data_IF_269566946384
#
_entry.id   IF_269566946384
#
_cell.length_a   1.000
_cell.length_b   1.000
_cell.length_c   1.000
_cell.angle_alpha   90.00
_cell.angle_beta   90.00
_cell.angle_gamma   90.00
#
_symmetry.space_group_name_H-M   'P 1'
#
loop_
_entity.id
_entity.type
_entity.pdbx_description
1 polymer ?
#
# COMPACT_ATOMS: atom_id res chain seq x y z
N UNK A 1 -1.66 22.18 20.50
CA UNK A 1 -2.70 22.51 20.07
C UNK A 1 -3.71 23.32 20.74
N UNK A 2 -5.14 24.14 20.58
CA UNK A 2 -6.27 24.23 21.34
C UNK A 2 -6.96 23.27 21.51
N UNK A 3 -8.05 22.72 22.33
CA UNK A 3 -8.58 21.69 22.46
C UNK A 3 -9.69 21.27 21.21
N UNK A 4 -9.80 22.66 21.13
CA UNK A 4 -11.51 22.60 20.09
C UNK A 4 -10.59 21.68 18.40
N UNK A 5 -9.09 22.29 18.26
CA UNK A 5 -7.78 21.80 17.25
C UNK A 5 -8.14 20.28 17.24
N UNK A 6 -7.81 19.70 18.94
CA UNK A 6 -7.65 18.11 18.97
C UNK A 6 -9.06 17.51 18.29
N UNK A 7 -9.90 18.33 19.39
CA UNK A 7 -11.49 17.35 18.98
C UNK A 7 -11.60 17.22 17.37
N UNK A 8 -11.84 18.31 16.62
CA UNK A 8 -11.43 18.69 15.19
C UNK A 8 -10.78 17.50 14.50
N UNK A 9 -9.67 17.62 14.73
CA UNK A 9 -9.06 16.35 14.19
C UNK A 9 -9.23 15.28 14.56
N UNK A 10 -9.23 14.99 15.69
CA UNK A 10 -9.56 13.37 15.93
C UNK A 10 -11.07 13.27 15.51
N UNK A 11 -12.23 13.77 15.37
CA UNK A 11 -13.29 13.34 14.22
C UNK A 11 -12.72 13.74 13.05
N UNK A 12 -11.77 14.46 12.58
CA UNK A 12 -11.81 13.82 10.75
C UNK A 12 -10.82 12.59 10.78
N UNK A 13 -10.08 12.68 11.70
CA UNK A 13 -9.75 11.13 11.25
C UNK A 13 -10.31 9.97 12.03
N UNK A 14 -11.41 9.73 12.59
CA UNK A 14 -11.97 9.07 12.88
C UNK A 14 -12.84 8.46 11.47
N UNK A 15 -13.89 9.46 11.10
CA UNK A 15 -14.13 9.85 9.87
C UNK A 15 -13.49 9.20 8.51
N UNK A 16 -12.51 9.79 8.60
CA UNK A 16 -11.32 9.14 7.22
C UNK A 16 -11.18 7.42 7.41
N UNK A 17 -10.97 7.02 9.02
CA UNK A 17 -10.80 5.62 8.74
C UNK A 17 -12.16 5.16 8.78
N UNK A 18 -13.52 5.77 9.15
CA UNK A 18 -14.52 4.95 8.80
C UNK A 18 -14.96 5.19 7.29
N UNK A 19 -14.67 5.94 6.54
CA UNK A 19 -14.87 5.90 5.08
C UNK A 19 -14.20 4.92 4.29
N UNK A 20 -12.67 5.22 5.16
CA UNK A 20 -11.80 3.98 4.77
C UNK A 20 -12.38 2.69 4.84
N UNK A 21 -12.75 2.36 5.74
CA UNK A 21 -13.22 0.75 6.07
C UNK A 21 -14.50 0.71 5.38
N UNK A 22 -15.37 1.30 5.13
CA UNK A 22 -17.17 0.85 4.97
C UNK A 22 -16.63 0.94 3.39
N UNK A 23 -15.96 1.73 2.44
CA UNK A 23 -15.82 1.81 0.74
C UNK A 23 -14.92 0.59 0.71
N UNK A 24 -13.95 -0.02 1.16
CA UNK A 24 -13.19 -0.89 0.62
C UNK A 24 -13.99 -2.41 1.51
N UNK A 25 -14.79 -2.31 2.30
CA UNK A 25 -15.53 -3.48 2.52
C UNK A 25 -16.61 -3.45 2.02
N UNK A 26 -16.94 -2.83 0.77
CA UNK A 26 -18.17 -2.93 0.13
C UNK A 26 -17.38 -2.64 -1.67
N UNK A 27 -16.16 -2.40 -1.80
CA UNK A 27 -15.41 -3.59 -2.74
C UNK A 27 -15.22 -5.03 -2.13
N UNK A 28 -15.16 -5.58 -1.65
CA UNK A 28 -14.70 -6.72 -1.05
C UNK A 28 -16.41 -8.16 -1.32
N UNK A 29 -17.01 -6.83 -0.70
CA UNK A 29 -18.56 -7.63 -0.79
C UNK A 29 -19.44 -7.56 -2.00
N UNK A 30 -18.75 -6.75 -2.64
CA UNK A 30 -19.29 -6.53 -4.39
C UNK A 30 -18.81 -7.95 -5.62
N UNK A 31 -17.04 -7.85 -4.73
CA UNK A 31 -16.48 -8.85 -5.34
C UNK A 31 -17.41 -10.46 -4.95
N UNK A 32 -17.34 -10.42 -3.47
CA UNK A 32 -18.17 -12.13 -3.21
C UNK A 32 -19.10 -12.06 -4.32
N UNK A 33 -20.35 -11.13 -3.43
CA UNK A 33 -21.48 -11.49 -4.24
C UNK A 33 -21.55 -11.56 -5.51
N UNK A 34 -21.01 -10.56 -6.42
CA UNK A 34 -20.99 -10.90 -8.28
C UNK A 34 -20.29 -12.05 -8.82
N UNK A 35 -20.56 -12.67 -9.11
CA UNK A 35 -19.97 -13.89 -9.85
C UNK A 35 -19.33 -13.04 -11.28
N UNK A 36 -20.10 -12.15 -12.04
CA UNK A 36 -19.48 -11.62 -13.11
C UNK A 36 -18.25 -10.40 -12.92
N UNK A 37 -17.74 -10.34 -11.53
CA UNK A 37 -16.84 -9.58 -11.08
C UNK A 37 -15.57 -10.78 -10.95
N UNK A 38 -15.47 -11.67 -10.86
CA UNK A 38 -14.33 -12.50 -10.73
C UNK A 38 -13.83 -12.96 -11.62
N UNK A 39 -13.17 -12.21 -12.64
CA UNK A 39 -12.19 -11.66 -13.33
C UNK A 39 -10.68 -11.59 -12.85
N UNK A 40 -9.81 -12.08 -13.55
CA UNK A 40 -8.11 -12.02 -13.20
C UNK A 40 -7.84 -10.26 -12.88
N UNK A 41 -8.53 -9.29 -13.18
CA UNK A 41 -7.94 -8.31 -12.97
C UNK A 41 -8.83 -7.37 -11.62
N UNK A 42 -10.00 -8.16 -11.66
CA UNK A 42 -10.63 -7.37 -10.80
C UNK A 42 -10.03 -8.43 -8.98
N UNK A 43 -9.48 -9.01 -9.16
CA UNK A 43 -8.29 -10.26 -8.17
C UNK A 43 -7.35 -8.95 -7.22
N UNK A 44 -6.91 -8.39 -8.15
CA UNK A 44 -5.85 -7.06 -7.69
C UNK A 44 -6.94 -5.99 -7.44
N UNK A 45 -7.97 -5.62 -8.10
CA UNK A 45 -8.87 -4.84 -7.34
C UNK A 45 -9.59 -5.05 -5.71
N UNK A 46 -9.48 -6.27 -5.68
CA UNK A 46 -9.53 -7.35 -4.32
C UNK A 46 -8.44 -7.23 -3.25
N UNK A 47 -7.54 -7.23 -3.82
CA UNK A 47 -6.16 -7.32 -3.14
C UNK A 47 -5.75 -5.63 -2.38
N UNK A 48 -6.37 -4.27 -3.40
CA UNK A 48 -5.69 -3.20 -2.77
C UNK A 48 -6.97 -3.24 -2.20
N UNK A 49 -8.15 -3.47 -2.22
CA UNK A 49 -9.24 -3.32 -0.90
C UNK A 49 -8.63 -3.80 0.07
N UNK A 50 -8.71 -5.36 0.24
CA UNK A 50 -7.54 -5.54 1.36
C UNK A 50 -6.31 -4.63 2.16
N UNK A 51 -5.85 -4.47 1.46
CA UNK A 51 -4.54 -3.21 1.96
C UNK A 51 -5.22 -2.25 2.92
N UNK A 52 -5.83 -1.58 1.71
CA UNK A 52 -6.20 -0.54 2.31
C UNK A 52 -7.64 -0.80 3.89
N UNK A 53 -8.47 -1.65 3.36
CA UNK A 53 -9.24 -1.88 4.91
C UNK A 53 -8.14 -1.85 5.96
N UNK A 54 -7.19 -3.05 5.98
CA UNK A 54 -6.28 -3.05 7.29
C UNK A 54 -5.53 -2.06 7.58
N UNK A 55 -4.95 -1.12 6.76
CA UNK A 55 -4.45 0.36 6.96
C UNK A 55 -6.02 0.93 7.11
N UNK A 56 -7.01 1.41 7.16
CA UNK A 56 -8.06 1.86 7.86
C UNK A 56 -8.47 1.02 9.06
N UNK A 57 -8.33 -0.47 9.52
CA UNK A 57 -8.81 -0.76 10.49
C UNK A 57 -7.39 -0.72 11.62
N UNK A 58 -6.27 -1.00 11.10
CA UNK A 58 -5.64 -0.97 12.09
C UNK A 58 -4.63 -0.09 12.81
N UNK A 59 -4.13 0.67 11.60
CA UNK A 59 -2.78 1.28 11.38
C UNK A 59 -3.71 3.29 11.98
N UNK A 60 -4.63 2.93 11.01
CA UNK A 60 -5.18 4.87 11.02
C UNK A 60 -5.77 4.68 12.92
N UNK A 61 -6.29 3.82 13.48
CA UNK A 61 -6.70 3.72 14.67
C UNK A 61 -5.52 3.89 16.17
N UNK A 62 -4.40 3.24 15.57
CA UNK A 62 -2.95 3.20 16.49
C UNK A 62 -2.26 4.36 16.01
N UNK A 63 -2.45 5.21 14.68
CA UNK A 63 -1.85 6.09 14.65
C UNK A 63 -2.75 7.43 15.42
N UNK A 64 -3.97 7.63 15.48
CA UNK A 64 -4.71 8.89 15.75
C UNK A 64 -4.41 9.77 17.50
N UNK A 65 -3.79 8.39 18.49
CA UNK A 65 -3.73 9.29 19.96
C UNK A 65 -1.91 9.17 20.06
N UNK A 66 -1.30 8.90 19.10
CA UNK A 66 -0.27 9.08 18.92
C UNK A 66 -0.07 10.30 18.13
N UNK A 67 -0.79 10.72 16.97
CA UNK A 67 -1.11 11.91 16.22
C UNK A 67 -1.51 12.73 17.01
N UNK A 68 -2.31 12.85 17.74
CA UNK A 68 -2.66 13.82 18.99
C UNK A 68 -2.32 14.08 20.23
N UNK A 69 -1.75 13.22 20.93
CA UNK A 69 -0.47 13.60 21.96
C UNK A 69 0.51 13.53 21.53
N UNK A 70 0.61 13.69 20.54
CA UNK A 70 2.71 13.51 20.33
C UNK A 70 3.48 12.29 20.97
N UNK A 71 2.81 11.15 21.47
CA UNK A 71 3.39 10.35 22.54
C UNK A 71 3.05 9.20 22.69
N UNK A 72 4.40 7.95 22.08
CA UNK A 72 3.54 6.55 22.13
C UNK A 72 3.60 6.16 23.33
N UNK A 73 2.22 5.68 24.23
CA UNK A 73 2.13 4.52 25.52
C UNK A 73 1.76 3.55 25.07
N UNK A 74 1.99 2.63 23.90
CA UNK A 74 1.65 1.42 23.67
C UNK A 74 2.50 0.19 23.94
N UNK A 75 3.98 0.94 24.18
CA UNK A 75 5.28 0.49 24.50
C UNK A 75 5.72 -0.04 22.89
N UNK A 76 7.16 -0.61 23.08
CA UNK A 76 7.72 -0.71 21.81
C UNK A 76 7.19 -1.70 20.77
N UNK A 77 7.54 -2.78 21.77
CA UNK A 77 6.13 -3.90 20.84
C UNK A 77 5.95 -3.67 19.78
N UNK A 78 4.43 -3.03 20.59
CA UNK A 78 3.14 -2.64 19.18
C UNK A 78 3.68 -1.55 18.53
N UNK A 79 4.35 -0.42 18.64
CA UNK A 79 5.35 0.41 17.99
C UNK A 79 5.63 -0.38 16.83
N UNK A 80 6.99 -1.20 16.81
CA UNK A 80 7.33 -2.19 15.71
C UNK A 80 6.18 -2.75 15.55
N UNK A 81 5.27 -3.54 15.85
CA UNK A 81 4.28 -3.98 14.79
C UNK A 81 3.28 -3.10 14.05
N UNK A 82 2.96 -2.26 14.69
CA UNK A 82 2.06 -0.64 13.92
C UNK A 82 2.76 -0.23 13.00
N UNK A 83 4.68 0.34 12.50
CA UNK A 83 5.41 0.21 11.53
C UNK A 83 5.26 -0.67 10.28
N UNK A 84 5.67 -1.57 10.70
CA UNK A 84 5.87 -3.10 10.18
C UNK A 84 4.65 -3.53 8.90
N UNK A 85 3.06 -2.94 9.86
CA UNK A 85 2.18 -3.58 9.11
C UNK A 85 2.04 -2.02 8.10
N UNK A 86 2.01 -0.60 8.93
CA UNK A 86 1.84 0.07 8.10
C UNK A 86 2.75 0.19 6.87
N UNK A 87 3.75 0.58 7.10
CA UNK A 87 4.93 0.18 5.46
C UNK A 87 4.28 -0.97 4.76
N UNK A 88 4.36 -2.09 5.17
CA UNK A 88 4.01 -3.46 4.23
C UNK A 88 2.96 -2.69 3.84
N UNK A 89 1.83 -2.44 4.00
CA UNK A 89 0.44 -2.04 3.50
C UNK A 89 0.20 -1.38 2.38
N UNK A 90 1.01 -0.10 3.04
CA UNK A 90 0.99 0.94 2.05
C UNK A 90 1.93 0.75 0.64
N UNK A 91 3.31 0.46 1.37
CA UNK A 91 4.30 -0.31 -0.16
C UNK A 91 3.66 -1.44 -1.21
N UNK A 92 2.81 -2.61 -0.56
CA UNK A 92 2.15 -3.40 -1.11
C UNK A 92 0.86 -3.16 -1.61
N UNK A 93 -0.21 -1.81 -1.11
CA UNK A 93 -0.79 -0.54 -2.19
C UNK A 93 -0.25 -0.16 -3.59
N UNK A 94 0.94 0.26 -2.96
CA UNK A 94 1.60 0.82 -4.78
C UNK A 94 2.11 -0.04 -5.48
N UNK A 95 2.58 -1.01 -4.82
CA UNK A 95 3.18 -1.73 -5.83
C UNK A 95 1.45 -2.28 -6.75
N UNK A 96 0.80 -3.02 -5.68
CA UNK A 96 -0.57 -3.35 -6.76
C UNK A 96 -0.93 -2.01 -7.69
N UNK A 97 -0.82 -1.26 -7.80
CA UNK A 97 -1.30 0.37 -8.54
C UNK A 97 -0.38 -0.17 -9.36
N UNK A 98 0.64 -0.05 -9.46
CA UNK A 98 1.85 -0.34 -10.88
C UNK A 98 1.44 -1.47 -11.27
N UNK A 99 1.30 -2.64 -10.81
CA UNK A 99 0.34 -4.50 -11.44
C UNK A 99 -0.51 -4.20 -12.31
N UNK A 100 -1.54 -3.40 -11.47
CA UNK A 100 -2.53 -3.48 -12.62
C UNK A 100 -2.72 -2.20 -13.77
N UNK A 101 -1.69 -0.81 -13.46
CA UNK A 101 -1.47 -0.51 -14.53
C UNK A 101 -1.13 -1.32 -15.79
N UNK A 102 0.45 -2.83 -15.60
CA UNK A 102 1.31 -3.22 -15.77
C UNK A 102 0.22 -4.01 -16.96
N UNK A 103 -0.89 -4.64 -15.83
CA UNK A 103 -2.13 -5.58 -16.58
C UNK A 103 -2.66 -5.20 -17.43
N UNK A 104 -3.12 -3.90 -17.15
CA UNK A 104 -3.97 -3.24 -18.20
C UNK A 104 -3.30 -3.08 -19.58
N UNK A 105 -1.69 -2.47 -19.50
CA UNK A 105 -1.27 -2.25 -20.41
C UNK A 105 -0.99 -3.65 -21.18
N UNK A 106 -0.88 -4.91 -20.95
CA UNK A 106 -0.70 -6.30 -21.45
C UNK A 106 -1.72 -5.96 -22.41
N UNK A 107 -2.84 -6.34 -21.57
CA UNK A 107 -3.97 -6.76 -22.00
C UNK A 107 -4.32 -5.56 -23.47
N UNK A 108 -4.27 -4.28 -23.65
CA UNK A 108 -4.62 -3.43 -24.58
C UNK A 108 -3.66 -3.55 -25.69
N UNK A 109 -2.30 -3.17 -25.19
CA UNK A 109 -1.13 -3.83 -26.18
C UNK A 109 -0.58 -4.93 -27.40
N UNK A 110 -0.50 -5.62 -26.21
CA UNK A 110 -0.27 -7.00 -26.55
C UNK A 110 -1.24 -8.43 -26.54
N UNK A 111 -2.59 -7.97 -26.91
CA UNK A 111 -3.61 -8.90 -26.78
C UNK A 111 -3.75 -10.49 -26.65
N UNK A 112 -2.65 -10.56 -28.39
CA UNK A 112 -2.94 -11.81 -28.63
C UNK A 112 -1.81 -12.86 -27.51
N UNK A 113 -0.52 -12.15 -27.10
CA UNK A 113 0.53 -13.06 -26.81
C UNK A 113 0.18 -13.02 -25.22
N UNK A 114 -1.08 -12.02 -24.65
CA UNK A 114 -1.43 -11.83 -23.18
C UNK A 114 -2.70 -13.32 -23.32
N UNK A 115 -3.13 -13.43 -24.17
CA UNK A 115 -4.43 -14.42 -24.54
C UNK A 115 -3.74 -15.76 -24.14
N UNK A 116 -2.36 -15.70 -25.08
CA UNK A 116 -1.55 -16.90 -25.06
C UNK A 116 -1.03 -16.97 -23.59
N UNK A 117 -0.54 -16.18 -22.68
CA UNK A 117 0.07 -15.85 -21.37
C UNK A 117 -0.82 -16.35 -20.37
N UNK A 118 -2.07 -16.57 -20.49
CA UNK A 118 -2.99 -16.42 -20.18
C UNK A 118 -3.65 -18.01 -19.96
N UNK A 119 -3.27 -18.87 -20.91
CA UNK A 119 -3.15 -20.60 -20.64
C UNK A 119 -2.23 -21.04 -20.18
N UNK A 120 -1.26 -20.80 -20.19
CA UNK A 120 0.51 -21.52 -19.51
C UNK A 120 0.60 -21.24 -18.28
N UNK A 121 0.21 -20.28 -17.58
CA UNK A 121 1.35 -19.97 -16.17
C UNK A 121 0.72 -18.39 -15.13
N UNK A 122 0.28 -17.57 -16.00
CA UNK A 122 -0.20 -16.45 -15.26
C UNK A 122 -0.78 -16.68 -14.09
N UNK A 123 -1.08 -17.02 -13.04
CA UNK A 123 -1.75 -17.14 -12.07
C UNK A 123 -1.79 -15.47 -11.15
N UNK A 124 -2.95 -14.86 -11.15
CA UNK A 124 -2.83 -13.49 -10.37
C UNK A 124 -2.21 -13.79 -8.68
N UNK A 125 -2.51 -14.84 -8.27
CA UNK A 125 -2.58 -14.73 -7.20
C UNK A 125 -1.08 -14.57 -6.62
N UNK A 126 -0.11 -15.33 -7.61
CA UNK A 126 1.43 -15.53 -7.38
C UNK A 126 2.08 -13.98 -7.68
N UNK A 127 1.31 -13.23 -8.72
CA UNK A 127 1.53 -11.94 -8.83
C UNK A 127 1.60 -11.12 -7.48
N UNK A 128 0.48 -11.28 -7.10
CA UNK A 128 0.12 -10.42 -6.22
C UNK A 128 0.89 -10.88 -4.44
N UNK A 129 1.04 -12.14 -4.62
CA UNK A 129 1.78 -13.15 -3.50
C UNK A 129 3.25 -12.68 -3.71
N UNK A 130 3.40 -12.15 -4.95
CA UNK A 130 5.44 -11.83 -5.00
C UNK A 130 5.16 -10.34 -4.77
N UNK A 131 4.51 -9.21 -4.59
CA UNK A 131 4.45 -7.95 -4.26
C UNK A 131 4.52 -8.06 -2.74
N UNK A 132 3.77 -8.85 -2.04
CA UNK A 132 3.59 -8.76 -0.75
C UNK A 132 4.93 -9.29 -0.07
N UNK A 133 5.52 -10.20 -0.57
CA UNK A 133 7.02 -10.32 -0.42
C UNK A 133 7.96 -9.42 -0.62
N UNK A 134 7.78 -8.50 -1.73
CA UNK A 134 8.85 -7.63 -2.23
C UNK A 134 8.63 -6.58 -1.03
N UNK A 135 7.28 -6.10 -0.63
CA UNK A 135 6.75 -5.15 -0.07
C UNK A 135 7.33 -5.51 1.77
N UNK A 136 7.11 -6.91 1.87
CA UNK A 136 8.60 -6.85 3.40
C UNK A 136 9.25 -6.93 3.26
N UNK A 137 10.02 -7.54 2.18
CA UNK A 137 11.48 -7.10 2.27
C UNK A 137 12.44 -5.89 2.11
N UNK A 138 11.75 -5.25 1.76
CA UNK A 138 12.12 -3.85 2.03
C UNK A 138 11.70 -2.87 2.78
N UNK A 139 11.17 -3.30 3.78
CA UNK A 139 10.67 -2.29 4.83
C UNK A 139 11.07 -3.42 6.41
N UNK A 140 10.06 -4.45 6.57
CA UNK A 140 9.96 -5.26 8.10
C UNK A 140 10.98 -5.79 8.02
N UNK A 141 12.48 -6.28 7.31
CA UNK A 141 13.77 -6.58 8.06
C UNK A 141 14.19 -5.53 8.62
N UNK A 142 13.85 -4.28 7.97
CA UNK A 142 15.14 -3.31 8.58
C UNK A 142 14.41 -2.68 9.75
N UNK A 143 13.28 -2.66 10.17
CA UNK A 143 12.01 -2.06 11.02
C UNK A 143 12.53 -3.29 12.29
N UNK A 144 12.56 -4.50 12.03
CA UNK A 144 12.38 -5.63 13.23
C UNK A 144 14.18 -5.97 13.87
N UNK A 145 15.36 -5.47 12.63
CA UNK A 145 16.56 -6.04 12.91
C UNK A 145 17.34 -4.78 13.19
N UNK A 146 16.40 -3.47 12.50
CA UNK A 146 18.09 -2.50 13.00
C UNK A 146 18.12 -1.71 13.90
N UNK A 147 17.35 -2.09 15.15
CA UNK A 147 18.12 -2.47 17.03
C UNK A 147 18.58 -3.47 17.01
N UNK A 148 18.50 -4.10 16.87
CA UNK A 148 19.77 -5.62 17.02
C UNK A 148 20.95 -5.15 16.42
N UNK A 149 21.27 -4.54 15.03
CA UNK A 149 22.27 -4.57 14.37
C UNK A 149 22.86 -3.26 14.86
N UNK A 150 22.11 -2.41 15.29
CA UNK A 150 22.71 -0.81 16.12
C UNK A 150 23.15 -1.10 17.53
N UNK A 151 22.46 -2.16 18.47
CA UNK A 151 23.16 -2.62 19.45
C UNK A 151 22.45 -1.46 20.61
N UNK A 152 21.57 -0.75 20.67
CA UNK A 152 20.62 0.36 21.03
C UNK A 152 19.54 0.98 20.36
N UNK A 153 18.51 1.19 20.78
CA UNK A 153 17.55 2.17 20.61
C UNK A 153 17.55 3.41 20.31
N UNK A 154 17.54 3.97 19.27
CA UNK A 154 17.61 5.17 18.68
C UNK A 154 16.37 6.51 19.31
N UNK A 155 15.19 5.43 19.10
CA UNK A 155 14.17 5.72 19.66
C UNK A 155 14.10 6.54 20.80
N UNK A 156 13.70 7.23 21.12
CA UNK A 156 13.15 7.63 22.63
C UNK A 156 11.76 6.84 22.85
N UNK A 157 11.61 6.74 24.33
CA UNK A 157 10.08 5.15 24.79
C UNK A 157 9.23 6.00 24.91
N UNK A 158 8.99 7.33 24.74
CA UNK A 158 7.74 8.28 24.15
C UNK A 158 7.19 8.55 22.63
N UNK A 159 8.23 8.05 21.95
CA UNK A 159 8.47 8.26 20.85
C UNK A 159 8.10 6.66 19.63
N UNK A 160 7.18 7.02 18.76
CA UNK A 160 7.15 5.67 17.44
C UNK A 160 7.06 6.49 16.08
N UNK A 161 8.99 6.25 15.52
CA UNK A 161 8.71 6.03 14.18
C UNK A 161 10.33 5.38 13.85
N UNK A 162 9.99 5.14 12.41
CA UNK A 162 11.29 3.90 12.07
C UNK A 162 12.96 4.13 11.91
N UNK A 163 13.61 3.92 12.50
CA UNK A 163 14.78 3.67 12.98
C UNK A 163 15.92 4.61 11.73
N UNK A 164 15.35 4.10 10.89
CA UNK A 164 16.14 4.77 9.54
C UNK A 164 15.46 6.16 9.14
N UNK A 165 14.32 6.47 9.74
CA UNK A 165 13.75 7.64 9.31
C UNK A 165 14.64 9.28 9.11
N UNK A 166 15.93 9.29 9.90
CA UNK A 166 16.93 10.73 9.54
C UNK A 166 17.72 9.51 8.47
N UNK A 167 17.83 8.61 7.88
CA UNK A 167 19.25 7.73 7.70
C UNK A 167 18.18 8.96 6.00
N UNK A 168 19.07 9.71 5.52
CA UNK A 168 18.89 10.30 4.21
C UNK A 168 19.42 9.54 2.76
N UNK A 169 20.09 8.41 2.94
CA UNK A 169 20.45 7.87 1.76
C UNK A 169 18.79 6.81 1.26
N UNK A 170 18.50 6.02 2.96
CA UNK A 170 17.22 5.50 3.23
C UNK A 170 16.22 5.94 2.67
N UNK A 171 15.65 7.44 2.95
CA UNK A 171 14.98 7.94 2.86
C UNK A 171 14.35 8.45 0.82
N UNK A 172 15.74 8.92 0.38
CA UNK A 172 16.26 8.79 -0.97
C UNK A 172 15.88 7.71 -1.61
N UNK A 173 15.84 6.39 -1.50
CA UNK A 173 16.06 5.30 -2.05
C UNK A 173 14.55 4.68 -1.70
N UNK A 174 13.89 4.64 -0.71
CA UNK A 174 12.63 4.34 -0.58
C UNK A 174 12.02 5.53 -1.38
N UNK A 175 12.06 6.99 -1.20
CA UNK A 175 11.08 7.92 -1.89
C UNK A 175 11.05 7.25 -3.63
N UNK A 176 12.40 7.19 -4.08
CA UNK A 176 12.55 6.66 -5.43
C UNK A 176 12.01 5.31 -6.08
N UNK A 177 12.02 4.31 -4.85
CA UNK A 177 11.26 2.96 -5.00
C UNK A 177 9.67 3.26 -5.42
N UNK A 178 8.99 3.89 -4.37
CA UNK A 178 8.10 4.06 -3.66
C UNK A 178 7.01 5.08 -4.59
N UNK A 179 7.77 6.15 -5.15
CA UNK A 179 6.93 7.29 -5.32
C UNK A 179 7.45 7.66 -7.05
N UNK A 180 8.59 7.60 -7.03
CA UNK A 180 8.77 8.22 -8.44
C UNK A 180 8.73 6.72 -9.20
N UNK A 181 9.47 5.70 -9.19
CA UNK A 181 9.19 4.39 -10.28
C UNK A 181 7.68 4.46 -10.33
N UNK A 182 6.71 4.02 -9.19
CA UNK A 182 5.93 3.93 -9.67
C UNK A 182 4.46 4.65 -10.34
N UNK A 183 4.66 6.27 -9.92
CA UNK A 183 4.97 7.08 -10.65
C UNK A 183 5.02 7.32 -12.49
N UNK A 184 6.20 7.03 -12.65
CA UNK A 184 6.63 6.99 -13.89
C UNK A 184 6.10 5.82 -15.06
N UNK A 185 6.26 4.76 -14.18
CA UNK A 185 6.22 3.16 -14.41
C UNK A 185 4.31 3.86 -14.81
N UNK A 186 3.09 4.45 -14.02
CA UNK A 186 2.08 3.90 -14.15
C UNK A 186 1.31 5.03 -15.31
N UNK A 187 2.03 6.52 -15.22
CA UNK A 187 2.33 7.67 -16.11
C UNK A 187 2.35 6.81 -17.59
N UNK A 188 3.93 6.23 -18.21
CA UNK A 188 4.03 5.48 -19.18
C UNK A 188 2.85 4.57 -19.48
N UNK A 189 2.59 3.44 -18.81
CA UNK A 189 1.22 2.79 -19.22
C UNK A 189 0.16 3.33 -19.69
N UNK A 190 -0.25 3.97 -18.88
CA UNK A 190 -1.05 5.16 -19.12
C UNK A 190 -1.34 5.82 -20.33
N UNK A 191 -0.37 6.40 -20.49
CA UNK A 191 -0.20 7.12 -21.98
C UNK A 191 -0.38 6.45 -23.57
N UNK A 192 0.71 5.28 -23.18
CA UNK A 192 0.96 4.33 -24.36
C UNK A 192 -0.32 3.43 -24.29
N UNK A 193 -1.10 3.65 -23.42
CA UNK A 193 -2.73 2.61 -23.48
C UNK A 193 -3.38 3.92 -24.16
N UNK A 194 -3.47 5.35 -23.63
CA UNK A 194 -4.15 6.21 -24.76
C UNK A 194 -4.04 6.45 -26.30
N UNK A 195 -2.53 6.54 -26.15
CA UNK A 195 -2.02 6.58 -27.48
C UNK A 195 -2.48 5.27 -28.87
N UNK A 196 -2.72 3.91 -28.37
CA UNK A 196 -2.63 2.95 -28.81
C UNK A 196 -4.66 2.77 -29.55
N UNK A 197 -5.35 3.30 -28.41
CA UNK A 197 -6.72 2.91 -28.13
C UNK A 197 -6.89 4.26 -29.49
N UNK A 198 -6.50 5.59 -29.02
CA UNK A 198 -6.37 6.80 -29.85
C UNK A 198 -6.07 6.51 -31.57
N UNK A 199 -4.90 5.53 -31.84
CA UNK A 199 -4.73 4.87 -33.17
C UNK A 199 -5.46 4.10 -33.87
N UNK A 200 -6.15 2.93 -32.87
CA UNK A 200 -7.68 2.34 -33.57
C UNK A 200 -8.51 2.46 -34.01
N UNK A 201 -8.66 3.73 -33.25
CA UNK A 201 -10.11 4.66 -33.73
C UNK A 201 -10.22 5.47 -34.79
N UNK A 202 -8.92 5.96 -35.12
CA UNK A 202 -8.62 6.35 -36.30
C UNK A 202 -7.90 4.90 -37.41
#
# INVERSE_FOLDING_TARGET
>A
FSLGVLVLLAFLMVLLALITILGNVLVILAFIMDRNLRHRSNYYFLNLAISDFAVGAFCIPLYIPYGLTGKWHLGRGICKLWLTLDYLLCTASVFNIVLISYDRFLSVTKAVSYRAQQGMTSNPVIKMAAIWVLAFLLYCPAIIFWEHVAGHSVVPADQCYAEFFHNWYFLLCASTLEFFVPLLSVTYFNVHICHNIRRRQR
#
